data_IF_740376654177
#
_entry.id   IF_740376654177
#
_cell.length_a   1.000
_cell.length_b   1.000
_cell.length_c   1.000
_cell.angle_alpha   90.00
_cell.angle_beta   90.00
_cell.angle_gamma   90.00
#
_symmetry.space_group_name_H-M   'P 1'
#
loop_
_entity.id
_entity.type
_entity.pdbx_description
1 polymer ?
#
# COMPACT_ATOMS: atom_id res chain seq x y z
N UNK A 1 12.05 -4.52 16.67
CA UNK A 1 12.13 -2.89 17.65
C UNK A 1 12.55 -1.45 17.10
N UNK A 2 14.42 -2.28 16.80
CA UNK A 2 14.97 -1.40 15.98
C UNK A 2 14.93 -0.75 14.77
N UNK A 3 14.26 -1.52 13.89
CA UNK A 3 14.21 -1.26 12.37
C UNK A 3 12.95 -0.22 12.33
N UNK A 4 11.97 -0.78 13.00
CA UNK A 4 10.21 -0.01 13.08
C UNK A 4 10.79 1.45 13.58
N UNK A 5 11.34 1.58 14.70
CA UNK A 5 11.76 2.82 15.42
C UNK A 5 12.30 3.57 14.26
N UNK A 6 13.33 2.80 13.19
CA UNK A 6 14.06 4.15 12.54
C UNK A 6 13.52 4.29 11.31
N UNK A 7 12.74 3.26 10.65
CA UNK A 7 11.55 3.70 9.73
C UNK A 7 10.41 4.67 10.49
N UNK A 8 9.95 4.64 11.32
CA UNK A 8 9.62 5.63 12.14
C UNK A 8 9.99 7.08 12.25
N UNK A 9 11.42 7.73 12.35
CA UNK A 9 11.98 8.20 12.53
C UNK A 9 12.30 8.58 11.04
N UNK A 10 12.71 8.17 10.49
CA UNK A 10 12.59 8.57 8.55
C UNK A 10 11.62 8.87 8.27
N UNK A 11 10.46 8.56 8.96
CA UNK A 11 9.49 8.99 8.06
C UNK A 11 8.73 10.57 8.65
N UNK A 12 8.93 10.52 9.88
CA UNK A 12 8.85 11.61 11.03
C UNK A 12 9.83 12.71 10.51
N UNK A 13 11.51 12.57 10.35
CA UNK A 13 12.00 13.40 10.19
C UNK A 13 11.70 13.96 8.38
N UNK A 14 10.89 13.23 7.73
CA UNK A 14 10.69 13.69 6.76
C UNK A 14 9.17 14.72 6.19
N UNK A 15 8.21 14.33 7.37
CA UNK A 15 7.07 14.67 7.49
C UNK A 15 6.89 16.26 8.56
N UNK A 16 6.99 15.88 9.65
CA UNK A 16 7.45 16.77 10.86
C UNK A 16 7.08 15.84 12.26
N UNK A 17 7.17 16.12 13.34
CA UNK A 17 7.10 15.12 14.46
C UNK A 17 5.62 15.83 15.29
N UNK A 18 4.85 17.02 14.71
CA UNK A 18 3.69 17.29 14.55
C UNK A 18 2.70 16.08 13.94
N UNK A 19 3.18 15.95 12.87
CA UNK A 19 1.87 15.40 11.68
C UNK A 19 2.09 13.91 12.23
N UNK A 20 3.30 12.93 11.93
CA UNK A 20 3.31 11.62 12.70
C UNK A 20 3.77 11.41 14.30
N UNK A 21 2.97 10.27 14.94
CA UNK A 21 1.86 9.62 13.93
C UNK A 21 0.36 10.72 14.25
N UNK A 22 0.36 11.23 15.13
CA UNK A 22 -1.37 11.65 15.28
C UNK A 22 -2.15 12.25 14.10
N UNK A 23 -1.16 13.40 13.61
CA UNK A 23 -2.13 14.05 12.89
C UNK A 23 -2.13 13.18 11.24
N UNK A 24 -1.69 12.09 11.03
CA UNK A 24 -1.79 10.86 10.14
C UNK A 24 -2.87 10.16 10.45
N UNK A 25 -3.09 9.53 11.31
CA UNK A 25 -3.96 8.81 12.16
C UNK A 25 -5.57 9.74 12.05
N UNK A 26 -5.38 10.89 12.43
CA UNK A 26 -6.78 11.20 12.11
C UNK A 26 -7.33 11.27 10.48
N UNK A 27 -6.05 11.48 9.52
CA UNK A 27 -6.06 11.98 8.30
C UNK A 27 -6.69 10.22 7.83
N UNK A 28 -6.04 9.21 8.12
CA UNK A 28 -6.07 7.92 8.22
C UNK A 28 -7.82 7.57 8.40
N UNK A 29 -8.04 7.87 9.51
CA UNK A 29 -9.20 7.58 9.62
C UNK A 29 -10.84 8.39 8.81
N UNK A 30 -10.18 9.07 8.35
CA UNK A 30 -11.29 10.14 7.44
C UNK A 30 -11.29 9.77 6.26
N UNK A 31 -9.99 9.14 5.73
CA UNK A 31 -9.87 8.64 4.34
C UNK A 31 -10.50 7.00 4.19
N UNK A 32 -10.36 6.20 5.31
CA UNK A 32 -10.87 5.16 5.42
C UNK A 32 -12.18 5.41 5.59
N UNK A 33 -13.11 5.97 6.41
CA UNK A 33 -14.80 6.49 6.47
C UNK A 33 -14.93 7.06 5.04
N UNK A 34 -14.10 8.10 4.27
CA UNK A 34 -14.81 8.18 2.72
C UNK A 34 -14.29 7.00 1.78
N UNK A 35 -13.83 6.26 1.86
CA UNK A 35 -13.41 4.99 0.84
C UNK A 35 -14.47 4.47 0.97
N UNK A 36 -14.50 3.82 2.65
CA UNK A 36 -15.60 2.63 2.97
C UNK A 36 -17.24 3.00 1.67
N UNK A 37 -17.61 4.22 2.35
CA UNK A 37 -18.79 4.59 1.91
C UNK A 37 -18.67 4.81 -0.06
N UNK A 38 -17.84 5.12 -0.34
CA UNK A 38 -17.05 4.99 -1.78
C UNK A 38 -17.58 3.29 -2.78
N UNK A 39 -16.82 2.64 -1.60
CA UNK A 39 -16.96 0.91 -2.30
C UNK A 39 -18.48 0.69 -2.12
N UNK A 40 -19.22 1.17 -1.89
CA UNK A 40 -21.13 0.93 -1.80
C UNK A 40 -21.28 0.71 -3.61
N UNK A 41 -22.05 0.30 -3.79
CA UNK A 41 -22.81 0.15 -5.15
C UNK A 41 -23.47 1.54 -5.67
N UNK A 42 -23.93 2.27 -4.56
CA UNK A 42 -24.85 3.48 -4.67
C UNK A 42 -24.40 5.29 -5.12
N UNK A 43 -22.57 4.75 -5.07
CA UNK A 43 -21.84 5.94 -5.05
C UNK A 43 -20.57 5.86 -5.94
N UNK A 44 -20.45 7.22 -6.48
CA UNK A 44 -19.50 7.43 -7.61
C UNK A 44 -18.20 6.78 -7.13
N UNK A 45 -17.56 5.94 -8.32
CA UNK A 45 -16.03 5.17 -7.88
C UNK A 45 -15.05 5.96 -8.44
N UNK A 46 -15.60 6.79 -9.18
CA UNK A 46 -14.51 8.03 -10.12
C UNK A 46 -13.27 8.11 -8.54
N UNK A 47 -13.86 8.72 -7.75
CA UNK A 47 -12.88 8.59 -6.52
C UNK A 47 -12.47 7.74 -5.55
N UNK A 48 -12.50 6.76 -5.85
CA UNK A 48 -11.87 5.59 -5.22
C UNK A 48 -10.46 5.87 -6.14
N UNK A 49 -10.01 5.85 -7.35
CA UNK A 49 -9.09 6.18 -8.23
C UNK A 49 -7.81 6.94 -7.41
N UNK A 50 -8.11 8.13 -6.79
CA UNK A 50 -7.73 8.79 -6.19
C UNK A 50 -7.19 8.95 -4.32
N UNK A 51 -8.37 7.56 -4.27
CA UNK A 51 -7.84 7.24 -2.76
C UNK A 51 -7.58 5.67 -2.63
N UNK A 52 -7.02 5.26 -3.32
CA UNK A 52 -6.51 3.70 -3.34
C UNK A 52 -5.18 3.93 -4.81
N UNK A 53 -4.04 2.69 -4.43
CA UNK A 53 -3.49 2.56 -5.70
C UNK A 53 -4.32 1.47 -7.20
N UNK A 54 -3.85 1.64 -7.79
CA UNK A 54 -3.86 1.49 -9.09
C UNK A 54 -4.55 -0.56 -8.62
N UNK A 55 -3.11 -0.85 -8.12
CA UNK A 55 -3.45 -2.48 -8.23
C UNK A 55 -4.18 -2.66 -7.33
N UNK A 56 -4.86 -2.12 -6.26
CA UNK A 56 -6.21 -2.34 -5.14
C UNK A 56 -7.02 -2.00 -6.03
N UNK A 57 -7.26 -0.78 -6.50
CA UNK A 57 -8.10 -0.62 -7.46
C UNK A 57 -8.92 -1.73 -8.12
N UNK A 58 -7.84 -1.89 -9.40
CA UNK A 58 -8.57 -3.07 -10.30
C UNK A 58 -8.65 -4.55 -9.81
N UNK A 59 -7.95 -4.61 -8.73
CA UNK A 59 -8.52 -5.74 -7.60
C UNK A 59 -10.17 -5.93 -7.27
N UNK A 60 -10.46 -4.47 -7.45
CA UNK A 60 -11.99 -4.73 -6.65
C UNK A 60 -12.73 -3.99 -7.92
N UNK A 61 -12.01 -3.79 -8.67
CA UNK A 61 -13.10 -3.45 -10.06
C UNK A 61 -13.49 -4.68 -10.32
N UNK A 62 -12.66 -5.92 -10.52
CA UNK A 62 -13.04 -6.98 -10.91
C UNK A 62 -14.23 -7.44 -9.99
N UNK A 63 -14.41 -7.18 -8.87
CA UNK A 63 -14.97 -7.57 -8.08
C UNK A 63 -16.91 -6.87 -8.11
N UNK A 64 -16.50 -5.87 -8.53
CA UNK A 64 -17.47 -4.71 -8.56
C UNK A 64 -18.23 -5.60 -10.29
N UNK A 65 -17.70 -5.77 -11.21
CA UNK A 65 -18.29 -6.43 -12.46
C UNK A 65 -18.40 -7.74 -12.14
N UNK A 66 -18.39 -8.21 -11.45
CA UNK A 66 -18.91 -9.34 -10.75
C UNK A 66 -19.99 -9.68 -9.88
N UNK A 67 -20.49 -8.68 -9.44
CA UNK A 67 -21.77 -8.17 -8.53
C UNK A 67 -22.98 -7.56 -9.50
N UNK A 68 -22.02 -6.84 -10.50
CA UNK A 68 -23.27 -6.39 -11.66
C UNK A 68 -23.77 -7.57 -12.25
N UNK A 69 -23.18 -8.60 -12.43
CA UNK A 69 -23.57 -9.78 -13.48
C UNK A 69 -24.22 -10.72 -12.61
N UNK A 70 -24.32 -10.63 -11.03
CA UNK A 70 -25.23 -11.43 -10.25
C UNK A 70 -26.30 -10.30 -9.48
N UNK A 71 -26.20 -9.14 -10.30
CA UNK A 71 -27.30 -8.49 -9.65
C UNK A 71 -27.80 -8.10 -8.35
N UNK A 72 -26.26 -7.69 -7.41
CA UNK A 72 -26.67 -7.44 -6.08
C UNK A 72 -25.72 -6.16 -5.65
N UNK A 73 -26.70 -5.43 -4.84
CA UNK A 73 -26.13 -4.23 -4.00
C UNK A 73 -25.77 -4.92 -2.94
N UNK A 74 -24.45 -3.99 -2.70
CA UNK A 74 -23.33 -4.35 -2.08
C UNK A 74 -23.19 -2.65 -0.99
N UNK A 75 -23.50 -2.68 0.39
CA UNK A 75 -23.55 -1.61 1.15
C UNK A 75 -22.80 -1.56 1.92
N UNK A 76 -21.48 -0.89 2.33
CA UNK A 76 -20.60 -1.10 2.81
C UNK A 76 -20.71 -0.03 3.84
N UNK A 77 -20.79 0.38 5.62
CA UNK A 77 -20.53 1.54 5.90
C UNK A 77 -19.84 1.54 7.46
N UNK A 78 -19.40 2.55 7.55
CA UNK A 78 -17.64 2.39 9.32
C UNK A 78 -19.22 3.10 9.95
N UNK A 79 -19.70 2.33 10.60
CA UNK A 79 -20.73 2.63 11.97
C UNK A 79 -19.97 3.81 12.82
N UNK A 80 -18.41 3.17 13.51
CA UNK A 80 -17.98 3.47 13.98
C UNK A 80 -16.82 3.35 13.53
N UNK A 81 -15.89 4.55 14.72
CA UNK A 81 -13.99 4.21 14.31
C UNK A 81 -13.88 4.19 15.98
N UNK A 82 -13.39 3.30 16.61
CA UNK A 82 -13.13 3.69 18.16
C UNK A 82 -11.78 4.11 18.53
N UNK A 83 -11.10 3.70 18.16
CA UNK A 83 -9.81 3.82 18.07
C UNK A 83 -8.67 3.06 16.68
N UNK A 84 -7.67 3.55 16.20
CA UNK A 84 -6.55 3.49 15.49
C UNK A 84 -4.99 3.68 15.81
N UNK A 85 -4.32 2.38 15.12
CA UNK A 85 -2.32 2.64 15.78
C UNK A 85 -2.01 2.03 14.95
N UNK A 86 -0.80 3.11 14.88
CA UNK A 86 0.28 2.54 14.03
C UNK A 86 1.08 1.48 14.46
N UNK A 87 0.71 0.44 13.31
CA UNK A 87 1.44 -1.15 13.84
C UNK A 87 3.18 -1.06 12.87
N UNK A 88 3.60 -0.75 12.12
CA UNK A 88 4.49 -0.45 11.18
C UNK A 88 4.41 0.76 10.20
N UNK A 89 5.73 0.81 10.12
CA UNK A 89 6.57 1.68 8.74
C UNK A 89 7.36 0.99 8.14
N UNK A 90 6.90 1.10 6.79
CA UNK A 90 7.24 0.37 5.70
C UNK A 90 8.42 0.87 4.95
N UNK A 91 9.69 1.08 4.92
CA UNK A 91 10.35 2.23 3.63
C UNK A 91 11.04 1.15 2.66
N UNK A 92 11.17 1.80 1.52
CA UNK A 92 12.10 1.41 0.06
C UNK A 92 12.69 2.26 -0.09
N UNK A 93 14.09 1.98 -0.16
CA UNK A 93 14.79 3.06 -0.72
C UNK A 93 15.65 2.41 -1.97
N UNK A 94 16.00 3.52 -2.97
CA UNK A 94 16.32 2.94 -4.03
C UNK A 94 15.91 3.06 -5.21
N UNK A 95 15.85 2.69 -6.87
CA UNK A 95 14.79 2.88 -8.08
C UNK A 95 13.65 2.23 -7.62
N UNK A 96 13.00 2.67 -8.67
CA UNK A 96 11.60 2.07 -8.27
C UNK A 96 11.84 0.90 -9.73
N UNK A 97 11.55 0.14 -8.63
CA UNK A 97 11.34 -2.07 -8.87
C UNK A 97 9.64 -1.83 -9.43
N UNK A 98 9.49 -2.01 -10.54
CA UNK A 98 7.83 -2.29 -11.08
C UNK A 98 7.81 -3.73 -10.54
N UNK A 99 6.31 -3.83 -10.13
CA UNK A 99 5.66 -4.89 -9.55
C UNK A 99 5.75 -5.70 -10.68
N UNK A 100 6.33 -7.10 -10.63
CA UNK A 100 6.95 -8.23 -11.85
C UNK A 100 7.26 -8.12 -13.22
N UNK A 101 8.14 -6.80 -13.17
CA UNK A 101 9.47 -6.50 -14.21
C UNK A 101 10.88 -7.63 -13.89
N UNK A 102 11.42 -7.68 -14.31
CA UNK A 102 12.75 -8.76 -13.96
C UNK A 102 13.66 -7.91 -13.60
N UNK A 103 13.95 -8.72 -12.13
CA UNK A 103 14.67 -7.85 -10.83
C UNK A 103 16.44 -8.33 -12.00
N UNK A 104 16.49 -8.59 -12.91
CA UNK A 104 17.98 -8.45 -13.72
C UNK A 104 18.55 -7.12 -13.54
N UNK A 105 19.69 -7.07 -12.50
CA UNK A 105 20.70 -5.87 -12.56
C UNK A 105 20.18 -5.36 -11.25
N UNK A 106 19.34 -5.80 -10.49
CA UNK A 106 19.50 -5.56 -8.85
C UNK A 106 19.71 -5.95 -7.90
N UNK A 107 20.15 -5.76 -6.41
CA UNK A 107 20.51 -6.55 -5.17
C UNK A 107 19.33 -5.87 -4.77
N UNK A 108 18.22 -6.60 -3.92
CA UNK A 108 17.36 -6.27 -3.23
C UNK A 108 17.62 -6.90 -2.18
N UNK A 109 18.02 -5.80 -0.88
CA UNK A 109 17.98 -6.43 0.58
C UNK A 109 16.69 -5.90 1.28
N UNK A 110 16.50 -6.93 1.69
CA UNK A 110 15.09 -6.93 2.97
C UNK A 110 15.68 -7.00 4.54
N UNK A 111 15.30 -6.13 5.22
CA UNK A 111 15.12 -6.59 6.58
C UNK A 111 14.08 -5.64 7.65
N UNK A 112 13.30 -6.93 7.76
CA UNK A 112 11.98 -6.50 8.28
C UNK A 112 10.98 -5.56 7.41
N UNK A 113 10.85 -4.04 8.45
CA UNK A 113 10.23 -3.03 7.33
C UNK A 113 11.04 -2.01 6.24
N UNK A 114 12.24 -2.47 6.52
CA UNK A 114 13.34 -1.51 5.07
C UNK A 114 13.24 -2.51 4.04
N UNK A 115 13.83 -2.03 2.65
CA UNK A 115 14.14 -2.94 1.36
C UNK A 115 14.97 -1.46 1.17
N UNK A 116 16.41 -2.19 0.92
CA UNK A 116 16.95 -1.61 -0.06
C UNK A 116 17.38 -2.61 -1.44
N UNK A 117 16.75 -1.54 -2.49
CA UNK A 117 17.58 -1.48 -3.68
C UNK A 117 18.42 -1.06 -4.20
N UNK A 118 19.47 -1.94 -4.40
CA UNK A 118 20.19 -1.22 -5.52
C UNK A 118 21.08 -1.95 -6.98
N UNK A 119 21.53 -0.81 -7.70
CA UNK A 119 21.67 -1.65 -9.13
C UNK A 119 22.90 -2.01 -9.04
N UNK A 120 23.00 -3.43 -9.71
CA UNK A 120 24.40 -4.27 -9.58
C UNK A 120 25.33 -3.58 -10.37
N UNK A 121 25.95 -3.20 -9.70
CA UNK A 121 27.47 -2.34 -9.25
C UNK A 121 27.95 -2.54 -10.99
N UNK A 122 28.12 -1.76 -11.60
CA UNK A 122 29.40 -1.96 -13.10
C UNK A 122 30.97 -1.08 -12.46
N UNK A 123 31.75 -1.45 -12.93
CA UNK A 123 32.99 -1.55 -12.14
C UNK A 123 34.30 -0.31 -12.09
N UNK A 124 33.51 1.10 -11.88
CA UNK A 124 34.28 2.47 -11.93
C UNK A 124 33.70 3.16 -10.96
N UNK A 125 32.98 2.49 -9.40
CA UNK A 125 33.24 3.89 -8.37
C UNK A 125 33.36 3.48 -7.10
N UNK A 126 34.30 4.34 -6.33
CA UNK A 126 34.14 3.96 -5.21
C UNK A 126 32.52 3.41 -4.32
N UNK A 127 33.08 2.20 -3.64
CA UNK A 127 31.96 1.17 -3.15
C UNK A 127 31.34 1.70 -1.99
N UNK A 128 31.06 3.27 -1.71
CA UNK A 128 30.51 3.82 -0.41
C UNK A 128 29.69 4.85 -0.66
N UNK A 129 30.06 5.81 -1.44
CA UNK A 129 29.25 6.99 -2.41
C UNK A 129 28.24 6.62 -3.27
N UNK A 130 28.76 5.42 -4.05
CA UNK A 130 28.30 4.84 -5.28
C UNK A 130 26.88 4.21 -4.33
N UNK A 131 27.20 3.82 -3.29
CA UNK A 131 26.17 3.27 -2.40
C UNK A 131 25.18 4.02 -2.15
N UNK A 132 25.47 4.64 -1.19
CA UNK A 132 24.67 6.25 -0.55
C UNK A 132 23.77 7.00 -1.93
N UNK A 133 24.63 7.01 -3.22
CA UNK A 133 24.30 8.04 -4.14
C UNK A 133 22.65 6.85 -4.69
N UNK A 134 22.89 5.64 -5.00
CA UNK A 134 21.62 4.48 -5.14
C UNK A 134 21.03 4.41 -4.12
N UNK A 135 21.12 4.52 -2.45
CA UNK A 135 20.06 4.79 -2.11
C UNK A 135 18.92 5.91 -1.71
N UNK A 136 19.77 6.79 -2.34
CA UNK A 136 18.73 8.18 -2.69
C UNK A 136 17.90 8.30 -4.19
N UNK A 137 18.34 7.10 -5.13
CA UNK A 137 17.65 7.41 -6.24
C UNK A 137 16.11 7.43 -5.89
N UNK A 138 15.72 6.51 -5.46
CA UNK A 138 14.10 6.87 -4.95
C UNK A 138 13.99 6.16 -3.86
N UNK A 139 12.57 6.89 -3.17
CA UNK A 139 12.20 6.90 -1.62
C UNK A 139 10.82 6.86 -1.81
N UNK A 140 10.12 5.54 -0.85
CA UNK A 140 8.36 5.57 -0.89
C UNK A 140 8.36 4.90 0.62
N UNK A 141 7.07 5.21 1.11
CA UNK A 141 6.77 4.94 2.72
C UNK A 141 5.49 4.67 2.66
N UNK A 142 5.21 3.01 3.07
CA UNK A 142 4.34 2.10 3.30
C UNK A 142 3.90 2.08 5.02
N UNK A 143 2.56 2.73 5.55
CA UNK A 143 1.72 2.49 6.48
C UNK A 143 1.03 1.71 7.26
N UNK A 144 1.65 0.54 8.08
CA UNK A 144 -0.14 -0.20 8.34
C UNK A 144 -0.49 0.72 9.43
N UNK A 145 -2.01 0.63 9.63
CA UNK A 145 -2.69 1.05 10.51
C UNK A 145 -3.78 -0.10 11.02
N UNK A 146 -3.75 -0.45 12.15
CA UNK A 146 -5.01 -0.66 12.39
C UNK A 146 -5.67 -0.13 13.43
N UNK A 147 -7.02 0.02 12.68
CA UNK A 147 -8.27 0.85 13.08
C UNK A 147 -9.45 -0.46 14.12
N UNK A 148 -9.53 -0.02 15.37
CA UNK A 148 -10.64 -0.53 16.18
C UNK A 148 -12.11 0.13 15.41
N UNK A 149 -12.93 -0.62 14.31
CA UNK A 149 -13.80 -0.39 13.43
C UNK A 149 -15.23 -1.26 13.69
N UNK A 150 -16.24 -0.26 13.90
CA UNK A 150 -17.46 -0.88 13.55
C UNK A 150 -17.86 -0.94 12.26
N UNK A 151 -18.16 -2.23 11.52
CA UNK A 151 -18.58 -2.05 9.98
C UNK A 151 -19.72 -3.06 10.52
N UNK A 152 -21.09 -2.12 9.27
CA UNK A 152 -22.20 -2.66 8.59
C UNK A 152 -22.08 -2.77 7.34
N UNK A 153 -22.25 -4.31 6.81
CA UNK A 153 -22.18 -5.02 5.69
C UNK A 153 -23.64 -5.01 5.42
N UNK A 154 -23.26 -5.01 3.92
CA UNK A 154 -25.03 -5.87 3.65
C UNK A 154 -24.97 -6.22 2.51
N UNK A 155 -25.37 -7.50 1.65
CA UNK A 155 -25.40 -7.79 0.27
C UNK A 155 -27.09 -8.00 -0.23
N UNK A 156 -27.18 -6.94 -0.77
CA UNK A 156 -28.70 -7.03 -1.38
C UNK A 156 -28.98 -8.18 -2.66
N UNK A 157 -29.50 -9.34 -2.79
CA UNK A 157 -29.73 -9.64 -4.09
C UNK A 157 -31.19 -9.34 -4.99
N UNK A 158 -30.78 -7.95 -5.95
CA UNK A 158 -32.00 -7.77 -6.80
C UNK A 158 -32.82 -8.63 -6.92
N UNK A 159 -32.65 -9.86 -7.95
CA UNK A 159 -33.25 -10.80 -8.27
C UNK A 159 -34.22 -11.57 -7.30
N UNK A 160 -33.64 -11.92 -5.76
CA UNK A 160 -34.91 -12.09 -4.93
C UNK A 160 -35.78 -11.30 -3.55
N UNK A 161 -35.15 -10.18 -3.97
CA UNK A 161 -35.70 -8.74 -3.05
C UNK A 161 -35.65 -8.84 -1.66
N UNK A 162 -33.96 -9.26 -1.69
CA UNK A 162 -33.99 -9.91 -0.12
C UNK A 162 -32.32 -9.68 -0.26
N UNK A 163 -32.11 -9.48 1.74
CA UNK A 163 -30.80 -9.19 1.91
C UNK A 163 -30.50 -10.70 2.46
N UNK A 164 -29.14 -10.91 1.46
CA UNK A 164 -28.78 -12.25 1.61
C UNK A 164 -27.92 -12.29 2.92
N UNK A 165 -27.26 -11.58 3.18
CA UNK A 165 -25.91 -11.33 3.89
C UNK A 165 -26.18 -9.86 4.59
N UNK A 166 -26.20 -10.17 5.91
CA UNK A 166 -26.15 -8.63 6.65
C UNK A 166 -25.33 -8.47 8.06
N UNK A 167 -24.40 -8.44 8.32
CA UNK A 167 -23.54 -8.06 9.49
C UNK A 167 -23.04 -7.18 10.25
N UNK A 168 -23.48 -6.38 11.06
CA UNK A 168 -22.55 -5.32 12.05
C UNK A 168 -21.49 -6.11 13.15
N UNK A 169 -20.55 -5.55 12.67
CA UNK A 169 -19.58 -6.53 13.78
C UNK A 169 -18.57 -5.33 13.72
N UNK A 170 -17.76 -5.74 15.06
CA UNK A 170 -16.89 -4.51 15.99
C UNK A 170 -15.95 -5.28 15.40
N UNK A 171 -14.71 -4.95 14.78
CA UNK A 171 -13.52 -5.92 14.50
C UNK A 171 -12.38 -4.94 13.99
N UNK A 172 -11.13 -5.27 14.05
CA UNK A 172 -9.58 -4.77 14.22
C UNK A 172 -9.60 -4.84 12.57
N UNK A 173 -9.46 -3.87 11.38
CA UNK A 173 -9.20 -3.44 10.00
C UNK A 173 -7.80 -2.87 10.11
N UNK A 174 -7.66 -3.76 9.54
CA UNK A 174 -5.72 -3.34 8.94
C UNK A 174 -5.70 -2.90 7.70
N UNK A 175 -5.15 -1.40 7.50
CA UNK A 175 -5.27 -0.70 6.24
C UNK A 175 -3.74 -0.04 6.09
N UNK A 176 -3.36 -0.68 4.89
CA UNK A 176 -2.19 -0.30 4.57
C UNK A 176 -1.95 1.17 3.59
N UNK A 177 -1.56 2.13 4.00
CA UNK A 177 -1.33 3.21 3.18
C UNK A 177 -0.21 3.52 2.63
N UNK A 178 0.22 3.56 1.53
CA UNK A 178 1.32 4.61 1.05
C UNK A 178 1.51 5.90 -0.13
N UNK A 179 2.71 5.90 0.07
CA UNK A 179 3.07 7.46 -0.06
C UNK A 179 3.13 6.75 -1.98
N UNK A 180 3.49 8.57 -3.09
CA UNK A 180 3.78 8.37 -4.05
C UNK A 180 5.37 7.68 -3.78
N UNK A 181 6.24 7.38 -5.15
CA UNK A 181 7.20 7.12 -4.95
C UNK A 181 7.96 8.17 -5.39
N UNK A 182 8.84 9.30 -4.78
CA UNK A 182 9.77 10.09 -5.07
C UNK A 182 11.14 9.55 -5.42
N UNK A 183 11.26 10.34 -6.54
CA UNK A 183 12.17 9.91 -7.79
C UNK A 183 12.80 11.40 -8.12
N UNK A 184 14.09 11.95 -7.54
CA UNK A 184 15.01 11.40 -6.65
C UNK A 184 14.43 11.90 -4.93
N UNK A 185 15.15 10.82 -4.05
CA UNK A 185 14.60 10.53 -2.73
C UNK A 185 14.33 11.86 -1.86
N UNK A 186 15.34 12.96 -2.77
CA UNK A 186 15.57 14.58 -2.66
C UNK A 186 14.12 15.37 -2.60
N UNK A 187 13.32 14.84 -3.31
CA UNK A 187 11.57 15.47 -3.60
C UNK A 187 10.95 15.29 -2.24
N UNK A 188 11.23 14.20 -1.86
CA UNK A 188 10.79 13.87 -0.36
C UNK A 188 10.98 15.08 1.10
N UNK A 189 11.89 16.19 0.47
CA UNK A 189 12.17 16.93 1.65
C UNK A 189 12.81 18.47 1.36
N UNK A 190 12.50 18.68 -0.18
CA UNK A 190 12.89 19.50 -0.79
C UNK A 190 12.16 20.83 -0.07
N UNK A 191 10.98 21.15 0.30
CA UNK A 191 10.02 22.22 0.50
C UNK A 191 10.53 22.42 2.26
N UNK A 192 11.64 21.74 2.38
CA UNK A 192 12.21 22.63 3.83
C UNK A 192 13.35 23.27 3.50
N UNK A 193 13.53 23.73 2.45
CA UNK A 193 14.31 24.81 2.35
C UNK A 193 13.72 26.30 1.94
N UNK A 194 14.17 27.03 2.83
CA UNK A 194 14.04 28.41 3.07
C UNK A 194 14.64 29.41 1.82
N UNK A 195 15.44 28.77 0.78
CA UNK A 195 15.81 28.84 -0.49
C UNK A 195 15.03 29.01 -1.44
N UNK A 196 13.92 28.11 -1.28
CA UNK A 196 13.05 27.78 -2.80
C UNK A 196 11.91 28.30 -2.43
N UNK A 197 11.11 29.70 -2.09
CA UNK A 197 9.48 30.06 -1.77
C UNK A 197 8.38 29.63 -2.60
N UNK A 198 9.07 29.86 -4.31
CA UNK A 198 8.12 29.39 -4.91
C UNK A 198 8.37 27.85 -5.62
N UNK A 199 8.82 26.56 -4.78
CA UNK A 199 8.46 25.18 -5.19
C UNK A 199 7.08 24.72 -4.49
N UNK A 200 6.18 23.89 -5.19
CA UNK A 200 4.64 23.79 -4.73
C UNK A 200 5.48 22.70 -3.86
N UNK A 201 4.09 22.63 -2.75
CA UNK A 201 4.18 22.05 -1.77
C UNK A 201 4.60 20.44 -1.71
N UNK A 202 5.46 19.71 -1.04
CA UNK A 202 5.34 18.27 -1.57
C UNK A 202 4.12 17.77 -1.44
N UNK A 203 3.72 17.19 -2.61
CA UNK A 203 2.29 16.01 -2.25
C UNK A 203 2.61 14.61 -1.86
N UNK A 204 2.15 14.96 -0.42
CA UNK A 204 2.56 13.26 -0.01
C UNK A 204 1.18 12.44 -0.07
N UNK A 205 0.38 13.06 -1.00
CA UNK A 205 -0.82 12.05 -1.01
C UNK A 205 -1.35 10.38 -0.78
N UNK A 206 -1.31 10.15 0.58
CA UNK A 206 -1.77 8.87 0.82
C UNK A 206 -2.90 8.29 0.18
N UNK A 207 -2.18 7.15 -0.43
CA UNK A 207 -3.25 5.85 -0.83
C UNK A 207 -3.41 4.72 -0.35
N UNK A 208 -4.80 4.51 0.14
CA UNK A 208 -4.82 3.13 0.58
C UNK A 208 -4.11 1.98 0.06
N UNK A 209 -3.36 1.06 -0.50
CA UNK A 209 -2.73 0.01 -0.80
C UNK A 209 -3.44 -1.20 -0.58
N UNK A 210 -3.26 -1.38 0.78
CA UNK A 210 -3.83 -2.99 1.18
C UNK A 210 -4.92 -2.65 2.31
N UNK A 211 -5.66 -3.58 2.04
CA UNK A 211 -6.65 -3.69 3.42
C UNK A 211 -6.79 -5.35 3.74
N UNK A 212 -7.01 -5.61 4.87
CA UNK A 212 -6.65 -6.77 5.95
C UNK A 212 -5.49 -7.89 4.79
N UNK A 213 -4.63 -7.25 4.64
CA UNK A 213 -3.51 -7.69 3.48
C UNK A 213 -4.19 -9.17 2.28
N UNK A 214 -5.03 -8.32 1.52
CA UNK A 214 -5.67 -8.49 0.52
C UNK A 214 -4.80 -8.84 -0.67
N UNK A 215 -4.41 -7.74 -1.26
CA UNK A 215 -3.20 -7.86 -2.05
C UNK A 215 -1.62 -8.74 -1.26
N UNK A 216 -1.42 -8.44 -0.31
CA UNK A 216 -0.73 -9.20 0.02
C UNK A 216 -0.60 -10.75 -0.56
N UNK A 217 -2.03 -11.00 0.68
CA UNK A 217 -2.57 -12.87 0.51
C UNK A 217 -2.23 -13.02 -1.55
N UNK A 218 -3.16 -12.22 -2.00
CA UNK A 218 -3.01 -12.57 -3.50
C UNK A 218 -1.80 -13.00 -4.00
N UNK A 219 -0.57 -12.14 -3.40
CA UNK A 219 0.38 -11.86 -4.24
C UNK A 219 1.38 -13.34 -3.65
N UNK A 220 1.42 -13.96 -2.12
CA UNK A 220 2.15 -15.20 -1.78
C UNK A 220 1.03 -15.95 -2.48
N UNK A 221 -0.08 -16.33 -2.86
CA UNK A 221 -0.48 -17.68 -3.31
C UNK A 221 -0.58 -17.93 -5.03
N UNK A 222 -0.17 -16.39 -5.15
CA UNK A 222 0.22 -16.65 -7.05
C UNK A 222 2.14 -16.75 -6.95
N UNK A 223 2.80 -16.47 -5.78
CA UNK A 223 4.05 -16.98 -6.20
C UNK A 223 4.30 -18.70 -5.69
N UNK A 224 3.59 -19.20 -4.96
CA UNK A 224 3.15 -20.31 -4.64
C UNK A 224 2.64 -21.10 -5.78
N UNK A 225 2.30 -20.52 -6.68
CA UNK A 225 1.55 -21.56 -7.70
C UNK A 225 2.96 -21.70 -8.79
N UNK A 226 3.20 -20.45 -9.02
CA UNK A 226 4.50 -20.14 -9.79
C UNK A 226 5.55 -21.43 -9.35
N UNK A 227 5.92 -21.49 -8.08
CA UNK A 227 7.15 -22.46 -7.49
C UNK A 227 6.80 -23.35 -7.99
N UNK A 228 5.70 -24.19 -7.85
CA UNK A 228 4.97 -25.63 -7.69
C UNK A 228 5.46 -25.93 -9.64
N UNK A 229 5.13 -25.12 -10.87
CA UNK A 229 5.11 -24.72 -11.73
C UNK A 229 6.29 -24.95 -11.92
N UNK A 230 6.90 -24.49 -11.77
CA UNK A 230 8.89 -24.49 -11.64
C UNK A 230 9.40 -25.94 -11.60
N UNK A 231 8.74 -26.13 -10.13
CA UNK A 231 9.21 -27.70 -9.63
C UNK A 231 8.68 -29.08 -10.14
N UNK A 232 7.50 -28.96 -11.22
CA UNK A 232 6.90 -29.60 -12.03
C UNK A 232 7.91 -29.76 -13.46
N UNK A 233 7.93 -28.39 -13.91
CA UNK A 233 8.41 -28.40 -15.07
C UNK A 233 10.48 -29.04 -15.37
N UNK A 234 10.87 -28.88 -13.71
CA UNK A 234 12.33 -29.37 -13.45
C UNK A 234 11.90 -30.48 -13.39
N UNK A 235 11.00 -31.38 -12.83
CA UNK A 235 10.77 -32.73 -12.61
C UNK A 235 10.63 -33.65 -14.12
N UNK A 236 9.65 -32.73 -15.13
CA UNK A 236 9.85 -33.24 -16.12
C UNK A 236 11.18 -33.51 -17.56
N UNK A 237 11.98 -32.18 -16.99
CA UNK A 237 13.08 -32.06 -17.95
C UNK A 237 14.43 -33.36 -16.76
N UNK A 238 13.79 -33.61 -15.50
CA UNK A 238 14.88 -34.80 -15.19
C UNK A 238 14.24 -36.21 -15.20
N UNK A 239 13.41 -36.61 -15.48
CA UNK A 239 12.65 -37.73 -16.30
C UNK A 239 12.74 -38.31 -17.67
N UNK A 240 13.62 -37.17 -18.37
CA UNK A 240 13.98 -37.92 -19.98
C UNK A 240 15.83 -37.77 -19.82
#
# INVERSE_FOLDING_TARGET
>A
MICKSACERMLRNNTSPEYFPDQFLQGAGLALSAMMRSLSTDTNRDSLTNMMTQELYDRLESEFQRQEEVQSDVKIQLAALHDGIVKDVWVLLGPRLQSGGSTRGFIRWRWQSLTVALRAATDQMSSRDQVAQMMMEGVQFKVDVEFDATIDYTIHSNPLNTDVVSDLSRRPLLVRFETPFFEPAEQMVASRSRTRPDEAPINWNWRVSDIDYLLEQDFLERRKKEDIQDEEHAQREMGM
#
